data_IF_244538241616
#
_entry.id   IF_244538241616
#
_cell.length_a   1.000
_cell.length_b   1.000
_cell.length_c   1.000
_cell.angle_alpha   90.00
_cell.angle_beta   90.00
_cell.angle_gamma   90.00
#
_symmetry.space_group_name_H-M   'P 1'
#
loop_
_entity.id
_entity.type
_entity.pdbx_description
1 polymer ?
#
# COMPACT_ATOMS: atom_id res chain seq x y z
N UNK A 1 21.57 -2.41 6.60
CA UNK A 1 19.92 -3.27 5.54
C UNK A 1 18.95 -4.48 6.58
N UNK A 2 18.04 -4.22 6.65
CA UNK A 2 17.58 -5.34 7.27
C UNK A 2 16.75 -6.10 6.12
N UNK A 3 16.89 -7.17 5.86
CA UNK A 3 16.45 -7.99 4.64
C UNK A 3 15.24 -8.13 4.64
N UNK A 4 14.28 -7.90 5.79
CA UNK A 4 12.70 -8.01 5.73
C UNK A 4 12.23 -6.46 5.32
N UNK A 5 12.76 -5.40 5.32
CA UNK A 5 12.45 -4.19 4.74
C UNK A 5 11.92 -3.96 3.56
N UNK A 6 12.70 -4.49 2.75
CA UNK A 6 13.49 -4.55 1.19
C UNK A 6 11.99 -5.37 0.94
N UNK A 7 11.49 -6.47 1.23
CA UNK A 7 10.75 -7.21 0.11
C UNK A 7 9.43 -6.66 0.67
N UNK A 8 8.98 -6.18 1.55
CA UNK A 8 7.70 -5.58 1.95
C UNK A 8 7.58 -4.06 1.14
N UNK A 9 8.70 -2.87 1.04
CA UNK A 9 8.61 -1.92 -0.10
C UNK A 9 7.94 -2.23 -1.43
N UNK A 10 9.18 -3.54 -1.89
CA UNK A 10 9.05 -4.05 -3.39
C UNK A 10 7.71 -4.59 -3.12
N UNK A 11 7.51 -5.11 -2.91
CA UNK A 11 5.92 -5.76 -2.81
C UNK A 11 4.69 -4.79 -2.46
N UNK A 12 4.92 -4.01 -2.09
CA UNK A 12 3.75 -2.64 -2.23
C UNK A 12 4.18 -1.99 -3.35
N UNK A 13 5.29 -1.95 -3.77
CA UNK A 13 5.16 -0.58 -4.46
C UNK A 13 4.54 -1.52 -6.48
N UNK A 14 4.62 -2.73 -6.11
CA UNK A 14 4.12 -3.53 -7.39
C UNK A 14 3.09 -3.79 -7.16
N UNK A 15 2.30 -3.56 -5.69
CA UNK A 15 0.62 -3.40 -5.53
C UNK A 15 0.37 -2.15 -6.46
N UNK A 16 0.79 -1.31 -6.09
CA UNK A 16 0.84 0.55 -6.49
C UNK A 16 0.23 0.47 -8.13
N UNK A 17 2.00 -0.17 -8.43
CA UNK A 17 2.33 -0.16 -9.70
C UNK A 17 0.92 -1.01 -10.81
N UNK A 18 0.39 -2.29 -10.29
CA UNK A 18 -0.36 -2.76 -10.80
C UNK A 18 -2.09 -2.18 -10.50
N UNK A 19 -2.01 -1.15 -9.61
CA UNK A 19 -3.33 -0.36 -9.23
C UNK A 19 -3.41 1.01 -10.70
N UNK A 20 -2.21 1.49 -10.50
CA UNK A 20 -2.26 2.31 -11.44
C UNK A 20 -3.46 3.32 -11.65
N UNK A 21 -3.70 4.03 -10.82
CA UNK A 21 -4.61 4.95 -10.38
C UNK A 21 -4.51 6.73 -11.70
N UNK A 22 -3.24 6.42 -12.01
CA UNK A 22 -2.62 7.89 -12.73
C UNK A 22 -3.07 7.21 -14.08
N UNK A 23 -1.89 6.10 -14.22
CA UNK A 23 -1.89 5.20 -15.65
C UNK A 23 -0.22 5.71 -15.98
N UNK A 24 0.24 5.81 -14.99
CA UNK A 24 1.74 6.31 -15.50
C UNK A 24 3.19 4.89 -14.78
N UNK A 25 2.78 3.73 -14.29
CA UNK A 25 2.97 2.72 -14.16
C UNK A 25 4.09 2.14 -14.96
N UNK A 26 4.00 2.36 -16.03
CA UNK A 26 4.89 1.82 -17.36
C UNK A 26 5.31 2.73 -17.68
N UNK A 27 5.71 3.94 -17.29
CA UNK A 27 6.11 5.71 -17.95
C UNK A 27 7.33 6.11 -16.53
N UNK A 28 6.93 5.65 -15.43
CA UNK A 28 7.48 6.46 -14.16
C UNK A 28 7.46 5.70 -12.88
N UNK A 29 8.67 4.40 -12.62
CA UNK A 29 8.54 3.35 -11.43
C UNK A 29 8.53 3.90 -10.18
N UNK A 30 8.61 5.68 -10.09
CA UNK A 30 8.81 5.86 -8.74
C UNK A 30 8.03 6.85 -8.23
N UNK A 31 6.65 6.89 -9.25
CA UNK A 31 5.81 8.21 -8.87
C UNK A 31 4.70 7.36 -7.32
N UNK A 32 4.98 6.06 -7.14
CA UNK A 32 4.00 5.66 -5.88
C UNK A 32 5.03 5.36 -4.95
N UNK A 33 6.12 6.02 -4.80
CA UNK A 33 7.40 5.62 -3.98
C UNK A 33 6.99 6.48 -2.84
N UNK A 34 6.36 7.73 -2.66
CA UNK A 34 5.74 8.59 -2.08
C UNK A 34 4.83 8.37 -1.08
N UNK A 35 4.14 7.12 -1.11
CA UNK A 35 3.17 6.73 -0.80
C UNK A 35 3.59 5.56 0.26
N UNK A 36 4.62 4.82 -0.06
CA UNK A 36 5.22 3.71 0.46
C UNK A 36 5.69 3.67 1.45
N UNK A 37 6.45 4.90 1.42
CA UNK A 37 7.20 5.12 3.25
C UNK A 37 5.87 5.20 4.54
N UNK A 38 4.70 5.91 4.37
CA UNK A 38 3.52 5.93 4.98
C UNK A 38 2.40 5.22 4.92
N UNK A 39 2.28 4.21 3.77
CA UNK A 39 1.29 3.37 3.86
C UNK A 39 2.26 1.97 4.71
N UNK A 40 3.51 1.97 4.57
CA UNK A 40 4.30 0.67 5.48
C UNK A 40 4.23 1.19 6.81
N UNK A 41 4.70 2.64 7.43
CA UNK A 41 4.02 2.83 8.70
C UNK A 41 3.04 2.36 9.01
N UNK A 42 1.79 2.88 8.79
CA UNK A 42 0.38 2.60 9.00
C UNK A 42 0.27 1.25 9.22
N UNK A 43 0.37 0.46 8.37
CA UNK A 43 0.63 -0.90 8.39
C UNK A 43 1.06 -1.44 9.29
N UNK A 44 2.62 -1.50 10.00
CA UNK A 44 3.54 -1.72 11.00
C UNK A 44 2.35 -1.08 12.38
N UNK A 45 1.92 -0.10 12.58
CA UNK A 45 1.18 0.66 13.31
C UNK A 45 -0.36 -0.54 14.09
N UNK A 46 -0.87 -1.41 12.74
CA UNK A 46 -1.89 -1.73 12.72
C UNK A 46 -3.35 -1.09 12.45
N UNK A 47 -2.88 -0.40 11.23
CA UNK A 47 -3.87 0.46 10.98
C UNK A 47 -4.93 -0.32 10.15
N UNK A 48 -6.32 -0.03 9.70
CA UNK A 48 -6.90 -0.85 9.50
C UNK A 48 -7.34 -0.93 8.02
N UNK A 49 -8.21 -0.99 7.58
CA UNK A 49 -8.48 -0.95 6.21
C UNK A 49 -9.30 0.16 5.79
N UNK A 50 -10.17 0.60 6.50
CA UNK A 50 -11.09 2.07 6.49
C UNK A 50 -9.95 3.15 6.74
N UNK A 51 -8.78 3.48 7.53
CA UNK A 51 -8.18 4.36 8.06
C UNK A 51 -6.70 4.29 6.26
N UNK A 52 -6.65 3.09 5.91
CA UNK A 52 -5.70 3.09 4.56
C UNK A 52 -6.59 3.96 3.28
N UNK A 53 -7.71 3.08 3.32
CA UNK A 53 -9.04 3.45 1.89
C UNK A 53 -9.05 4.84 1.99
N UNK A 54 -9.14 5.84 3.27
CA UNK A 54 -9.50 6.69 3.66
C UNK A 54 -8.06 7.49 3.22
N UNK A 55 -6.76 7.41 3.72
CA UNK A 55 -4.94 7.75 3.10
C UNK A 55 -5.07 7.88 1.71
N UNK A 56 -5.69 6.16 0.91
CA UNK A 56 -5.35 6.48 -0.20
C UNK A 56 -6.23 7.51 -1.26
N UNK A 57 -7.39 7.33 -0.83
CA UNK A 57 -7.68 8.62 -1.35
C UNK A 57 -7.50 10.48 -1.09
N UNK A 58 -7.06 10.49 0.06
CA UNK A 58 -6.41 11.45 0.42
C UNK A 58 -5.34 11.96 -0.42
N UNK A 59 -4.28 10.92 -0.61
CA UNK A 59 -3.11 11.30 -1.60
C UNK A 59 -3.67 11.18 -2.82
N UNK A 60 -4.75 10.57 -3.97
CA UNK A 60 -5.43 10.98 -4.83
C UNK A 60 -5.81 12.24 -5.12
N UNK A 61 -6.61 12.61 -4.17
CA UNK A 61 -7.52 14.66 -4.08
C UNK A 61 -6.16 14.95 -3.86
N UNK A 62 -5.64 14.76 -2.85
CA UNK A 62 -4.77 16.46 -2.35
C UNK A 62 -3.61 16.45 -2.73
N UNK A 63 -3.00 15.18 -3.20
CA UNK A 63 -1.20 15.12 -4.14
C UNK A 63 -1.18 15.02 -5.46
N UNK A 64 -2.22 14.46 -5.52
CA UNK A 64 -2.06 13.87 -7.48
C UNK A 64 -3.58 14.15 -7.91
N UNK A 65 -4.52 15.23 -7.56
CA UNK A 65 -5.35 16.20 -8.23
C UNK A 65 -6.54 15.24 -8.49
N UNK A 66 -6.41 13.97 -8.40
CA UNK A 66 -6.93 12.99 -9.25
C UNK A 66 -8.65 12.92 -8.28
N UNK A 67 -9.82 12.34 -8.90
CA UNK A 67 -11.00 12.20 -8.05
C UNK A 67 -11.72 11.21 -8.53
N UNK A 68 -11.21 10.04 -7.50
CA UNK A 68 -11.39 8.42 -7.86
C UNK A 68 -12.78 8.37 -7.04
N UNK A 69 -13.40 7.53 -7.50
CA UNK A 69 -14.75 6.59 -6.89
C UNK A 69 -14.20 6.33 -5.37
N UNK A 70 -14.85 6.33 -4.67
CA UNK A 70 -14.70 6.09 -3.17
C UNK A 70 -14.17 4.46 -3.29
N UNK A 71 -14.96 3.50 -3.45
CA UNK A 71 -15.30 2.08 -4.58
C UNK A 71 -13.42 1.43 -4.41
N UNK A 72 -12.67 2.46 -5.39
CA UNK A 72 -11.30 2.39 -5.67
C UNK A 72 -10.23 2.35 -4.87
N UNK A 73 -9.95 3.64 -3.82
CA UNK A 73 -9.35 3.39 -3.01
C UNK A 73 -9.84 2.57 -1.42
N UNK A 74 -11.06 2.01 -1.46
CA UNK A 74 -11.56 1.24 -0.72
C UNK A 74 -11.12 -0.61 -0.77
N UNK A 75 -10.91 -0.66 -2.10
CA UNK A 75 -10.95 -2.03 -2.77
C UNK A 75 -9.76 -1.72 -3.20
N UNK A 76 -8.62 -0.98 -2.79
CA UNK A 76 -7.27 -1.51 -2.95
C UNK A 76 -6.35 -1.54 -1.36
N UNK A 77 -7.01 -0.71 -0.53
CA UNK A 77 -6.92 -0.70 0.83
C UNK A 77 -7.34 -2.16 1.21
N UNK A 78 -8.68 -2.62 0.87
CA UNK A 78 -8.83 -3.90 0.90
C UNK A 78 -7.36 -5.31 0.87
N UNK A 79 -7.16 -5.18 -0.91
CA UNK A 79 -6.03 -5.77 -1.05
C UNK A 79 -4.98 -5.59 -0.63
N UNK A 80 -4.55 -4.62 -0.07
CA UNK A 80 -3.33 -4.32 0.77
C UNK A 80 -3.44 -5.14 1.98
N UNK A 81 -4.10 -4.91 2.72
CA UNK A 81 -4.60 -5.49 4.03
C UNK A 81 -4.68 -6.85 3.92
N UNK A 82 -5.13 -7.85 2.32
CA UNK A 82 -5.01 -9.12 2.48
C UNK A 82 -3.72 -9.52 2.48
N UNK A 83 -2.97 -8.50 1.26
CA UNK A 83 -1.35 -9.19 0.80
C UNK A 83 -0.84 -8.88 2.73
N UNK A 84 -0.85 -7.72 3.43
CA UNK A 84 0.15 -7.49 4.30
C UNK A 84 -0.42 -8.78 5.54
N UNK A 85 -1.29 -9.29 5.66
CA UNK A 85 -1.60 -10.33 6.54
C UNK A 85 -0.78 -11.41 6.00
N UNK A 86 -1.45 -11.94 4.81
CA UNK A 86 0.02 -12.74 3.88
C UNK A 86 1.26 -12.61 4.05
N UNK A 87 1.64 -11.77 4.06
CA UNK A 87 3.22 -11.19 4.08
C UNK A 87 3.37 -11.54 5.51
N UNK A 88 2.67 -10.90 6.06
CA UNK A 88 3.34 -11.21 8.04
C UNK A 88 3.42 -12.63 8.31
N UNK A 89 2.37 -13.53 7.85
CA UNK A 89 2.83 -15.02 7.39
C UNK A 89 4.10 -15.25 7.03
N UNK A 90 4.37 -14.95 6.09
CA UNK A 90 5.46 -15.80 4.87
C UNK A 90 6.88 -14.83 5.86
N UNK A 91 6.70 -13.81 6.79
CA UNK A 91 8.04 -13.26 7.38
C UNK A 91 7.85 -13.74 8.44
N UNK A 92 6.84 -14.89 9.46
CA UNK A 92 7.26 -15.39 10.33
C UNK A 92 7.46 -14.74 11.45
N UNK A 93 5.90 -14.22 11.67
CA UNK A 93 5.17 -14.01 13.48
C UNK A 93 4.42 -15.04 13.70
N UNK A 94 4.79 -16.50 13.89
CA UNK A 94 4.15 -17.44 14.33
C UNK A 94 4.81 -16.74 15.51
N UNK A 95 3.89 -15.94 16.52
CA UNK A 95 3.94 -16.04 17.98
C UNK A 95 3.40 -17.10 18.44
N UNK A 96 3.88 -18.27 18.46
CA UNK A 96 3.61 -19.45 19.41
C UNK A 96 4.22 -19.23 20.73
N UNK A 97 3.32 -18.41 21.53
CA UNK A 97 3.16 -19.43 23.42
C UNK A 97 2.18 -18.82 23.99
#
# INVERSE_FOLDING_TARGET
MRPGTDITENGLRRLLDEWDPIGVADAVLDEYDCMLAPLLQRLRHGAGQAEIGEFLRHELECHFGLAPLPSEPEAMAARLMSWWTDAGRADGIDRVE
#
